data_IF_880890769394
#
_entry.id   IF_880890769394
#
_cell.length_a   1.000
_cell.length_b   1.000
_cell.length_c   1.000
_cell.angle_alpha   90.00
_cell.angle_beta   90.00
_cell.angle_gamma   90.00
#
_symmetry.space_group_name_H-M   'P 1'
#
loop_
_entity.id
_entity.type
_entity.pdbx_description
1 polymer ?
#
# COMPACT_ATOMS: atom_id res chain seq x y z
N UNK A 1 29.59 12.93 -2.43
CA UNK A 1 27.96 12.98 -2.56
C UNK A 1 27.55 12.15 -1.89
N UNK A 2 26.97 11.57 -1.08
CA UNK A 2 27.32 10.54 0.14
C UNK A 2 25.80 9.96 -0.47
N UNK A 3 25.76 8.42 -0.70
CA UNK A 3 25.24 7.48 -1.05
C UNK A 3 24.06 7.31 -0.08
N UNK A 4 24.33 7.16 0.80
CA UNK A 4 23.38 7.28 2.10
C UNK A 4 22.48 8.18 2.65
N UNK A 5 22.35 9.47 1.89
CA UNK A 5 21.17 10.40 1.49
C UNK A 5 20.15 9.56 0.80
N UNK A 6 20.08 9.01 -0.24
CA UNK A 6 19.14 8.21 -1.30
C UNK A 6 18.53 7.17 -0.16
N UNK A 7 19.32 6.39 0.58
CA UNK A 7 18.58 5.28 1.30
C UNK A 7 17.69 5.89 2.15
N UNK A 8 17.93 7.07 2.46
CA UNK A 8 16.36 7.52 3.67
C UNK A 8 15.46 8.25 2.47
N UNK A 9 15.62 8.28 1.69
CA UNK A 9 14.25 8.94 0.92
C UNK A 9 13.38 7.87 0.59
N UNK A 10 13.99 6.57 0.34
CA UNK A 10 13.09 5.66 0.18
C UNK A 10 12.01 4.90 1.15
N UNK A 11 12.52 5.36 2.20
CA UNK A 11 11.72 5.30 3.75
C UNK A 11 10.30 6.20 3.93
N UNK A 12 10.20 7.18 3.32
CA UNK A 12 9.47 8.16 2.82
C UNK A 12 7.69 8.17 2.47
N UNK A 13 7.58 7.01 1.92
CA UNK A 13 6.73 6.79 1.50
C UNK A 13 5.35 5.36 1.02
N UNK A 14 6.05 4.64 2.73
CA UNK A 14 4.78 4.16 3.24
C UNK A 14 4.10 4.27 4.38
N UNK A 15 3.12 5.64 3.96
CA UNK A 15 2.25 5.89 4.66
C UNK A 15 2.43 6.66 5.54
N UNK A 16 3.36 7.96 5.31
CA UNK A 16 3.24 9.14 6.75
C UNK A 16 1.78 9.80 6.78
N UNK A 17 0.91 8.93 7.87
CA UNK A 17 0.08 10.40 8.31
C UNK A 17 0.81 11.24 9.50
N UNK A 18 0.78 11.80 9.56
CA UNK A 18 1.33 12.52 10.65
C UNK A 18 2.72 13.73 9.87
N UNK A 19 2.40 14.68 9.37
CA UNK A 19 3.63 15.98 9.31
C UNK A 19 3.78 16.81 7.97
N UNK A 20 3.12 17.13 7.05
CA UNK A 20 2.87 18.64 6.16
C UNK A 20 2.34 19.53 6.22
N UNK A 21 1.64 20.55 7.45
CA UNK A 21 1.46 22.00 7.06
C UNK A 21 2.71 22.65 6.77
N UNK A 22 2.73 22.89 5.41
CA UNK A 22 2.85 24.24 5.04
C UNK A 22 3.26 24.58 3.63
N UNK A 23 2.21 25.36 3.46
CA UNK A 23 1.81 26.60 2.27
C UNK A 23 2.31 26.68 0.93
N UNK A 24 1.84 26.62 0.26
CA UNK A 24 1.28 27.31 -1.32
C UNK A 24 2.21 27.63 -2.13
N UNK A 25 1.68 27.54 -4.00
CA UNK A 25 1.85 28.92 -4.67
C UNK A 25 0.47 28.29 -5.61
N UNK A 26 -0.30 28.58 -5.71
CA UNK A 26 -0.83 28.90 -7.49
C UNK A 26 -0.33 28.77 -8.51
N UNK A 27 -0.49 28.09 -9.46
CA UNK A 27 -0.57 28.34 -11.08
C UNK A 27 -1.26 27.14 -11.82
N UNK A 28 -2.82 28.07 -12.33
CA UNK A 28 -2.84 27.68 -13.41
C UNK A 28 -3.07 26.36 -14.47
N UNK A 29 -5.01 26.84 -14.71
CA UNK A 29 -5.56 25.46 -15.64
C UNK A 29 -4.86 25.77 -17.04
N UNK A 30 -4.71 24.69 -17.86
CA UNK A 30 -4.82 24.37 -18.75
C UNK A 30 -5.86 23.56 -19.44
N UNK A 31 -6.83 23.50 -20.70
CA UNK A 31 -7.81 22.29 -20.90
C UNK A 31 -7.46 21.66 -22.45
N UNK A 32 -7.43 20.61 -22.18
CA UNK A 32 -6.84 19.92 -23.51
C UNK A 32 -7.71 18.66 -23.89
N UNK A 33 -8.91 19.02 -24.23
CA UNK A 33 -9.52 17.73 -25.12
C UNK A 33 -8.34 17.37 -26.26
N UNK A 34 -8.47 16.09 -25.65
CA UNK A 34 -8.04 15.38 -26.48
C UNK A 34 -8.20 13.80 -26.97
N UNK A 35 -9.45 13.37 -27.95
CA UNK A 35 -10.35 12.32 -28.52
C UNK A 35 -8.49 11.19 -28.95
N UNK A 36 -8.04 10.29 -28.02
CA UNK A 36 -6.96 9.63 -28.77
C UNK A 36 -7.63 8.04 -28.96
N UNK A 37 -8.25 7.81 -30.18
CA UNK A 37 -8.06 6.64 -30.44
C UNK A 37 -7.13 5.90 -30.52
N UNK A 38 -7.22 4.78 -29.82
CA UNK A 38 -6.10 3.77 -29.97
C UNK A 38 -6.47 2.61 -30.98
N UNK A 39 -6.05 2.54 -31.98
CA UNK A 39 -6.15 1.57 -32.89
C UNK A 39 -4.97 0.36 -33.62
N UNK A 40 -4.67 -0.96 -32.22
CA UNK A 40 -3.79 -1.54 -32.32
C UNK A 40 -4.44 -2.54 -31.22
N UNK A 41 -4.68 -3.47 -31.76
CA UNK A 41 -4.75 -4.94 -30.87
C UNK A 41 -3.52 -4.79 -30.43
N UNK A 42 -3.20 -5.62 -29.17
CA UNK A 42 -2.69 -6.24 -28.28
C UNK A 42 -3.47 -6.70 -26.99
N UNK A 43 -4.31 -7.40 -26.88
CA UNK A 43 -5.00 -7.72 -25.57
C UNK A 43 -3.92 -8.87 -24.96
N UNK A 44 -3.15 -7.59 -24.00
CA UNK A 44 -2.19 -7.75 -22.89
C UNK A 44 -3.24 -8.51 -21.70
N UNK A 45 -2.90 -10.09 -21.68
CA UNK A 45 -3.84 -10.71 -20.50
C UNK A 45 -3.88 -10.17 -19.52
N UNK A 46 -4.80 -9.57 -18.85
CA UNK A 46 -5.11 -8.65 -17.62
C UNK A 46 -5.24 -9.67 -16.46
N UNK A 47 -5.08 -10.69 -16.43
CA UNK A 47 -5.16 -11.91 -15.62
C UNK A 47 -3.99 -11.96 -13.86
N UNK A 48 -2.88 -11.27 -14.57
CA UNK A 48 -1.78 -10.90 -13.21
C UNK A 48 -2.19 -9.71 -12.42
N UNK A 49 -2.07 -8.79 -13.08
CA UNK A 49 -2.60 -7.27 -12.02
C UNK A 49 -3.73 -7.19 -11.89
N UNK A 50 -4.72 -8.18 -12.34
CA UNK A 50 -5.90 -7.68 -11.58
C UNK A 50 -6.74 -8.41 -10.76
N UNK A 51 -5.85 -9.55 -9.89
CA UNK A 51 -6.20 -10.14 -9.00
C UNK A 51 -5.51 -9.01 -7.72
N UNK A 52 -4.42 -8.56 -7.76
CA UNK A 52 -4.18 -7.44 -6.74
C UNK A 52 -5.43 -6.28 -6.71
N UNK A 53 -5.73 -5.71 -7.92
CA UNK A 53 -6.47 -4.74 -7.94
C UNK A 53 -8.14 -5.06 -7.59
N UNK A 54 -8.75 -6.37 -7.73
CA UNK A 54 -9.92 -6.52 -7.16
C UNK A 54 -9.62 -7.21 -5.66
N UNK A 55 -8.36 -7.44 -5.51
CA UNK A 55 -8.16 -7.68 -3.65
C UNK A 55 -8.55 -6.26 -3.07
N UNK A 56 -7.97 -5.52 -3.77
CA UNK A 56 -8.10 -3.73 -3.23
C UNK A 56 -9.39 -3.29 -3.62
N UNK A 57 -9.93 -3.15 -4.43
CA UNK A 57 -11.36 -3.14 -4.58
C UNK A 57 -12.31 -3.54 -3.53
N UNK A 58 -12.12 -5.06 -3.61
CA UNK A 58 -13.41 -6.12 -2.68
C UNK A 58 -12.67 -5.26 -0.74
N UNK A 59 -11.57 -4.56 -0.67
CA UNK A 59 -11.03 -4.17 0.49
C UNK A 59 -11.92 -2.51 0.81
N UNK A 60 -11.97 -1.81 -0.41
CA UNK A 60 -12.28 -0.75 -0.38
C UNK A 60 -14.16 -0.39 -0.12
N UNK A 61 -14.77 -1.84 -0.96
CA UNK A 61 -16.24 -1.77 -1.00
C UNK A 61 -16.52 -2.63 0.58
N UNK A 62 -15.41 -3.38 0.93
CA UNK A 62 -15.93 -3.53 2.29
C UNK A 62 -15.97 -2.57 3.37
N UNK A 63 -15.43 -1.39 3.55
CA UNK A 63 -15.25 -0.64 4.21
C UNK A 63 -16.77 0.65 3.61
N UNK A 64 -17.50 0.75 2.98
CA UNK A 64 -18.45 1.66 2.12
C UNK A 64 -19.18 2.09 3.34
N UNK A 65 -19.40 2.83 3.52
CA UNK A 65 -21.12 2.97 4.76
C UNK A 65 -20.58 2.68 6.27
N UNK A 66 -19.70 2.31 6.30
CA UNK A 66 -19.19 1.67 7.97
C UNK A 66 -18.09 3.38 8.34
N UNK A 67 -18.68 3.03 9.66
CA UNK A 67 -18.12 4.45 10.76
C UNK A 67 -17.49 3.84 11.49
N UNK A 68 -16.55 4.18 12.77
CA UNK A 68 -16.39 4.05 14.36
C UNK A 68 -15.65 2.49 14.13
N UNK A 69 -15.77 2.13 15.24
CA UNK A 69 -15.99 0.59 15.15
C UNK A 69 -15.67 -0.25 14.06
N UNK A 70 -16.84 -0.32 13.56
CA UNK A 70 -17.03 -1.02 12.11
C UNK A 70 -15.80 -0.76 11.29
N UNK A 71 -15.69 0.00 11.43
CA UNK A 71 -14.80 0.86 9.85
C UNK A 71 -13.77 0.68 10.62
N UNK A 72 -12.88 0.74 11.69
CA UNK A 72 -11.69 0.59 11.99
C UNK A 72 -11.60 -0.63 12.42
N UNK A 73 -12.37 -1.78 12.38
CA UNK A 73 -12.38 -3.24 12.09
C UNK A 73 -11.93 -3.64 11.31
N UNK A 74 -13.25 -3.53 9.70
CA UNK A 74 -12.95 -3.71 8.57
C UNK A 74 -11.58 -3.01 8.19
N UNK A 75 -11.03 -1.93 8.06
CA UNK A 75 -9.81 -1.05 7.94
C UNK A 75 -8.54 -2.08 8.47
N UNK A 76 -8.40 -2.34 9.84
CA UNK A 76 -7.28 -3.60 10.08
C UNK A 76 -7.54 -4.65 9.79
N UNK A 77 -8.50 -5.25 9.81
CA UNK A 77 -8.62 -6.61 9.11
C UNK A 77 -8.24 -6.61 7.16
N UNK A 78 -8.48 -5.62 6.52
CA UNK A 78 -8.06 -5.94 5.35
C UNK A 78 -6.70 -5.31 5.55
N UNK A 79 -6.00 -4.17 5.96
CA UNK A 79 -4.49 -4.09 5.97
C UNK A 79 -3.78 -5.28 6.75
N UNK A 80 -4.07 -6.13 7.46
CA UNK A 80 -3.59 -7.16 7.77
C UNK A 80 -2.91 -7.90 6.49
N UNK A 81 -4.11 -8.53 5.64
CA UNK A 81 -4.39 -9.52 4.84
C UNK A 81 -3.23 -8.80 3.50
N UNK A 82 -3.25 -7.07 3.35
CA UNK A 82 -2.53 -6.33 2.79
C UNK A 82 -1.24 -6.59 2.56
N UNK A 83 -0.76 -6.48 4.20
CA UNK A 83 0.92 -6.41 4.39
C UNK A 83 1.33 -7.87 4.27
N UNK A 84 0.65 -8.98 4.50
CA UNK A 84 0.87 -10.00 4.32
C UNK A 84 1.10 -10.85 2.60
N UNK A 85 0.40 -10.45 2.18
CA UNK A 85 0.69 -10.11 0.47
C UNK A 85 1.59 -9.64 0.31
N UNK A 86 2.19 -8.09 0.62
CA UNK A 86 3.21 -7.53 0.37
C UNK A 86 5.15 -8.06 1.17
N UNK A 87 4.33 -9.07 2.20
CA UNK A 87 5.63 -9.37 2.67
C UNK A 87 5.95 -10.77 1.95
N UNK A 88 5.01 -11.91 1.20
CA UNK A 88 4.90 -12.48 0.22
C UNK A 88 5.59 -12.66 -0.97
N UNK A 89 5.36 -11.60 -1.23
CA UNK A 89 5.71 -10.94 -2.73
C UNK A 89 7.89 -10.46 -2.45
N UNK A 90 7.52 -9.63 -1.40
CA UNK A 90 8.78 -9.08 -0.62
C UNK A 90 9.87 -10.35 -0.58
N UNK A 91 9.44 -11.86 -0.05
CA UNK A 91 10.31 -12.99 0.46
C UNK A 91 10.58 -13.67 -1.23
N UNK A 92 9.36 -13.78 -2.12
CA UNK A 92 9.85 -13.72 -3.34
C UNK A 92 10.91 -12.97 -3.80
N UNK A 93 11.23 -11.78 -3.79
CA UNK A 93 11.93 -10.92 -4.56
C UNK A 93 13.35 -11.27 -3.88
N UNK A 94 13.57 -11.44 -2.59
CA UNK A 94 14.62 -12.29 -1.84
C UNK A 94 15.48 -13.29 -2.66
N UNK A 95 14.53 -13.94 -3.65
CA UNK A 95 15.05 -15.24 -3.93
C UNK A 95 15.35 -14.96 -5.55
N UNK A 96 14.37 -14.03 -6.29
CA UNK A 96 14.07 -14.03 -7.92
C UNK A 96 14.91 -13.20 -7.93
N UNK A 97 15.17 -11.66 -6.98
CA UNK A 97 15.75 -10.63 -7.75
C UNK A 97 17.40 -10.75 -7.87
N UNK A 98 17.29 -10.68 -9.44
CA UNK A 98 19.32 -9.90 -10.05
C UNK A 98 19.75 -8.90 -9.67
N UNK A 99 18.76 -7.86 -9.13
CA UNK A 99 19.52 -7.29 -8.75
C UNK A 99 19.69 -6.65 -7.20
N UNK A 100 20.93 -6.43 -6.41
CA UNK A 100 20.85 -6.49 -4.68
C UNK A 100 20.09 -5.24 -4.19
N UNK A 101 20.03 -3.95 -4.90
CA UNK A 101 19.28 -3.19 -4.51
C UNK A 101 17.47 -3.40 -4.31
N UNK A 102 17.12 -4.62 -5.02
CA UNK A 102 15.50 -4.89 -4.78
C UNK A 102 15.78 -6.03 -3.92
N UNK A 103 16.77 -6.71 -3.69
CA UNK A 103 17.11 -7.75 -2.22
C UNK A 103 16.86 -6.83 -1.10
N UNK A 104 17.79 -5.45 -0.86
CA UNK A 104 17.48 -4.66 0.08
C UNK A 104 16.14 -3.83 0.44
N UNK A 105 15.67 -3.61 -0.57
CA UNK A 105 14.15 -2.91 -0.31
C UNK A 105 12.72 -4.03 -0.15
N UNK A 106 13.73 -5.34 -0.50
CA UNK A 106 12.35 -6.72 -0.17
C UNK A 106 12.89 -7.03 1.33
N UNK A 107 14.22 -6.64 2.08
CA UNK A 107 13.97 -6.82 3.19
C UNK A 107 13.74 -5.46 3.95
N UNK A 108 13.44 -4.32 3.33
CA UNK A 108 13.21 -3.17 4.18
C UNK A 108 11.45 -3.41 4.40
N UNK A 109 10.94 -3.89 3.28
CA UNK A 109 9.78 -4.15 3.08
C UNK A 109 9.00 -5.12 4.09
N UNK A 110 9.76 -6.24 4.25
CA UNK A 110 9.29 -7.01 5.32
C UNK A 110 9.24 -7.04 6.93
N UNK A 111 10.55 -6.04 6.82
CA UNK A 111 10.50 -5.55 8.60
C UNK A 111 9.31 -4.71 8.85
N UNK A 112 9.25 -3.78 7.70
CA UNK A 112 8.59 -2.95 7.97
C UNK A 112 7.03 -3.21 8.24
N UNK A 113 6.36 -3.97 7.10
CA UNK A 113 5.20 -4.55 7.15
C UNK A 113 4.56 -5.62 8.15
N UNK A 114 5.93 -6.67 8.76
CA UNK A 114 5.48 -7.53 10.00
C UNK A 114 5.26 -6.48 11.50
N UNK A 115 5.66 -5.27 11.47
CA UNK A 115 5.95 -4.67 12.44
C UNK A 115 4.85 -3.95 12.46
N UNK A 116 4.16 -3.54 10.91
CA UNK A 116 2.60 -3.10 11.24
C UNK A 116 1.31 -4.06 11.40
N UNK A 117 2.10 -5.28 10.72
CA UNK A 117 0.43 -6.44 11.29
C UNK A 117 0.58 -6.27 12.50
N UNK A 118 2.00 -6.77 13.82
CA UNK A 118 2.09 -7.16 14.83
C UNK A 118 1.02 -6.02 15.48
N UNK A 119 1.64 -4.37 15.00
CA UNK A 119 0.70 -3.53 15.58
C UNK A 119 -0.98 -3.21 15.52
N UNK A 120 -1.40 -3.90 14.33
CA UNK A 120 -2.78 -3.90 13.86
C UNK A 120 -3.00 -5.05 14.73
N UNK A 121 -2.53 -6.14 14.75
CA UNK A 121 -3.43 -7.07 15.95
C UNK A 121 -3.44 -6.97 17.47
N UNK A 122 -2.14 -6.22 17.33
CA UNK A 122 -2.13 -5.62 19.34
C UNK A 122 -3.44 -4.82 19.26
N UNK A 123 -3.99 -4.11 18.45
CA UNK A 123 -4.94 -3.09 18.10
C UNK A 123 -6.23 -3.78 17.99
N UNK A 124 -6.32 -4.45 17.01
CA UNK A 124 -7.83 -5.81 17.09
C UNK A 124 -8.14 -6.22 18.42
N UNK A 125 -6.50 -6.73 19.22
CA UNK A 125 -6.62 -6.84 20.48
C UNK A 125 -7.35 -6.15 21.57
N UNK A 126 -6.64 -5.37 21.82
CA UNK A 126 -6.84 -4.25 22.73
C UNK A 126 -7.74 -3.49 22.81
N UNK A 127 -8.65 -2.91 21.79
CA UNK A 127 -9.72 -2.44 21.32
C UNK A 127 -11.03 -3.31 21.63
N UNK A 128 -10.89 -4.78 21.22
CA UNK A 128 -12.48 -5.01 20.58
C UNK A 128 -12.24 -6.49 21.30
N UNK A 129 -11.30 -6.92 21.99
CA UNK A 129 -11.53 -8.12 22.73
C UNK A 129 -12.63 -8.13 23.91
N UNK A 130 -12.79 -7.45 24.40
CA UNK A 130 -13.98 -7.17 25.79
C UNK A 130 -15.33 -7.12 25.18
N UNK A 131 -15.70 -6.63 23.60
CA UNK A 131 -17.30 -6.73 23.39
C UNK A 131 -17.58 -8.10 23.09
N UNK A 132 -17.35 -9.27 23.09
CA UNK A 132 -17.43 -10.39 22.72
C UNK A 132 -18.33 -11.25 24.50
N UNK A 133 -18.66 -10.64 25.08
CA UNK A 133 -19.14 -11.34 26.21
C UNK A 133 -20.36 -10.44 26.92
#
# INVERSE_FOLDING_TARGET
MNTKIILAALIGLIVGVGGAVLFTKDTDEMPMAGSHMMSGGATMNDDSMGGMHDTMNGMMVGLEGKTGDEFDQAFLAGMIVHHEGAVEMAKAALTNAKHEEIKQMANAIISAQNTEIKQMQDWQKSWYAEQSQ
#
